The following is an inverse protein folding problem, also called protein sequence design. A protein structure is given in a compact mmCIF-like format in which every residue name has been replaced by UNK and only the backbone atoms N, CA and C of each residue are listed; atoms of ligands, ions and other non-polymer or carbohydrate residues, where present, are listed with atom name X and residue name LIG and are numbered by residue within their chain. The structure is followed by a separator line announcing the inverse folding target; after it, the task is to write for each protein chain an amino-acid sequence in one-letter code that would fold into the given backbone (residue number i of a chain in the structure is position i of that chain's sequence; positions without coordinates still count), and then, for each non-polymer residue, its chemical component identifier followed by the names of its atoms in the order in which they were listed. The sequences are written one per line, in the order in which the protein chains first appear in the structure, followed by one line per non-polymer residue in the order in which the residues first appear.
data_IF_840165467485
#
_entry.id   IF_840165467485
#
_cell.length_a   1.000
_cell.length_b   1.000
_cell.length_c   1.000
_cell.angle_alpha   90.00
_cell.angle_beta   90.00
_cell.angle_gamma   90.00
#
_symmetry.space_group_name_H-M   'P 1'
#
loop_
_entity.id
_entity.type
_entity.pdbx_description
1 polymer ?
#
# COMPACT_ATOMS: atom_id res chain seq x y z
N UNK A 1 20.77 -8.87 -12.73
CA UNK A 1 20.28 -7.70 -13.53
C UNK A 1 19.30 -6.76 -12.63
N UNK A 2 20.33 -5.46 -11.59
CA UNK A 2 19.32 -4.82 -10.87
C UNK A 2 19.47 -3.63 -10.58
N UNK A 3 20.15 -2.90 -11.96
CA UNK A 3 20.72 -1.75 -11.60
C UNK A 3 19.63 -0.48 -12.66
N UNK A 4 18.82 -0.73 -13.58
CA UNK A 4 18.07 -0.06 -14.35
C UNK A 4 16.83 0.93 -13.83
N UNK A 5 16.17 0.38 -12.43
CA UNK A 5 15.18 1.24 -11.75
C UNK A 5 15.74 1.94 -10.52
N UNK A 6 17.22 1.79 -9.88
CA UNK A 6 17.43 2.35 -9.21
C UNK A 6 17.99 3.84 -9.65
N UNK A 7 18.46 4.59 -10.91
CA UNK A 7 18.66 5.48 -11.22
C UNK A 7 17.23 6.09 -11.62
N UNK A 8 16.17 5.64 -11.99
CA UNK A 8 15.09 5.97 -11.87
C UNK A 8 14.27 6.55 -10.33
N UNK A 9 14.50 5.83 -9.25
CA UNK A 9 14.31 6.28 -7.79
C UNK A 9 15.29 7.20 -7.13
N UNK A 10 16.22 7.93 -7.49
CA UNK A 10 17.09 8.51 -7.19
C UNK A 10 16.37 9.75 -6.73
N UNK A 11 15.51 9.99 -7.06
CA UNK A 11 14.55 11.85 -6.91
C UNK A 11 13.79 11.54 -5.47
N UNK A 12 13.27 10.35 -5.90
CA UNK A 12 12.36 9.86 -4.95
C UNK A 12 12.99 9.10 -3.72
N UNK A 13 14.11 8.86 -3.51
CA UNK A 13 14.76 8.45 -2.38
C UNK A 13 15.34 9.83 -1.67
N UNK A 14 15.86 11.00 -2.93
CA UNK A 14 16.34 11.75 -1.96
C UNK A 14 15.20 12.79 -1.65
N UNK A 15 14.23 12.98 -2.20
CA UNK A 15 12.69 13.41 -1.62
C UNK A 15 12.48 12.55 -0.34
N UNK A 16 12.27 11.14 -0.44
CA UNK A 16 12.25 10.27 1.44
C UNK A 16 12.93 10.52 2.02
N UNK A 17 14.61 10.88 1.61
CA UNK A 17 15.45 11.18 2.96
C UNK A 17 15.68 12.61 3.45
N UNK A 18 14.67 13.57 2.76
CA UNK A 18 14.73 15.14 2.64
C UNK A 18 13.36 15.57 3.61
N UNK A 19 12.28 14.90 2.95
CA UNK A 19 10.60 15.38 4.39
C UNK A 19 10.89 13.83 5.24
N UNK A 20 10.07 14.79 6.29
CA UNK A 20 9.90 14.07 7.33
C UNK A 20 8.72 13.35 7.11
N UNK A 21 8.10 13.39 5.96
CA UNK A 21 7.17 12.59 5.71
C UNK A 21 7.22 11.32 5.32
N UNK A 22 6.91 10.00 6.50
CA UNK A 22 6.77 8.45 5.30
C UNK A 22 5.35 7.98 5.18
N UNK A 23 5.95 7.30 3.82
CA UNK A 23 4.65 6.42 2.75
C UNK A 23 4.28 5.47 3.95
N UNK A 24 5.10 5.24 5.20
CA UNK A 24 4.78 3.92 5.97
C UNK A 24 3.32 4.01 6.48
N UNK A 25 2.75 4.83 6.98
CA UNK A 25 0.82 4.61 7.43
C UNK A 25 -0.07 4.20 6.06
N UNK A 26 0.59 4.59 4.95
CA UNK A 26 -0.33 4.07 3.82
C UNK A 26 0.33 2.82 3.64
N UNK A 27 1.49 2.53 3.37
CA UNK A 27 1.67 1.38 2.99
C UNK A 27 1.11 0.06 3.93
N UNK A 28 1.27 0.68 5.68
CA UNK A 28 0.25 -0.25 6.41
C UNK A 28 -0.72 -0.54 5.78
N UNK A 29 -1.64 0.31 5.44
CA UNK A 29 -3.42 0.50 4.97
C UNK A 29 -3.85 -0.24 3.85
N UNK A 30 -2.61 -0.13 2.82
CA UNK A 30 -2.19 -0.90 1.64
C UNK A 30 -2.34 -2.25 1.93
N UNK A 31 -1.50 -2.69 2.96
CA UNK A 31 -1.04 -4.05 3.39
C UNK A 31 -2.79 -4.73 3.48
N UNK A 32 -3.31 -3.87 4.99
CA UNK A 32 -4.46 -4.53 5.59
C UNK A 32 -5.30 -4.52 4.61
N UNK A 33 -5.86 -3.69 3.68
CA UNK A 33 -6.11 -4.10 2.35
C UNK A 33 -6.22 -5.71 1.70
N UNK A 34 -4.85 -5.51 1.43
CA UNK A 34 -4.69 -6.92 0.07
C UNK A 34 -5.06 -8.23 1.84
N UNK A 35 -4.25 -7.54 2.78
CA UNK A 35 -5.17 -8.63 3.88
C UNK A 35 -6.37 -9.47 3.90
N UNK A 36 -7.19 -8.49 4.03
CA UNK A 36 -8.59 -8.37 4.17
C UNK A 36 -9.15 -9.12 2.50
N UNK A 37 -8.48 -8.68 1.81
CA UNK A 37 -8.85 -9.48 0.49
C UNK A 37 -8.46 -10.60 0.31
N UNK A 38 -7.49 -11.36 0.85
CA UNK A 38 -6.90 -12.77 0.64
C UNK A 38 -7.72 -13.71 1.64
N UNK A 39 -8.04 -13.00 2.89
CA UNK A 39 -8.81 -13.59 3.86
C UNK A 39 -10.38 -14.19 3.48
N UNK A 40 -10.84 -13.49 2.06
CA UNK A 40 -11.64 -13.65 1.31
C UNK A 40 -11.45 -14.40 0.08
N UNK A 41 -10.43 -14.88 -0.03
CA UNK A 41 -10.35 -16.22 -0.92
C UNK A 41 -10.94 -15.97 -2.37
N UNK A 42 -10.73 -14.91 -2.99
CA UNK A 42 -11.61 -14.18 -4.21
C UNK A 42 -12.96 -14.00 -4.30
N UNK A 43 -14.03 -14.50 -2.83
CA UNK A 43 -14.82 -14.31 -2.84
C UNK A 43 -15.97 -13.17 -2.38
N UNK A 44 -15.02 -12.00 -2.41
CA UNK A 44 -15.56 -10.76 -2.20
C UNK A 44 -15.68 -9.57 -3.74
N UNK A 45 -16.44 -9.45 -4.05
CA UNK A 45 -16.66 -8.33 -4.89
C UNK A 45 -16.33 -6.77 -4.31
N UNK A 46 -16.01 -5.77 -4.95
CA UNK A 46 -16.04 -4.16 -4.64
C UNK A 46 -16.56 -3.60 -3.32
N UNK A 47 -17.98 -4.41 -3.23
CA UNK A 47 -19.02 -3.79 -2.64
C UNK A 47 -18.69 -4.18 -0.86
N UNK A 48 -18.50 -5.67 -0.88
CA UNK A 48 -17.65 -6.69 0.18
C UNK A 48 -16.72 -5.93 0.93
N UNK A 49 -15.51 -5.73 0.07
CA UNK A 49 -14.20 -5.72 0.45
C UNK A 49 -14.81 -3.79 1.24
N UNK A 50 -15.56 -2.89 0.47
CA UNK A 50 -15.34 -1.63 0.94
C UNK A 50 -16.42 -1.96 2.25
N UNK A 51 -17.53 -2.73 2.36
CA UNK A 51 -18.29 -2.89 3.77
C UNK A 51 -17.33 -3.38 4.97
N UNK A 52 -16.22 -3.85 4.39
CA UNK A 52 -15.15 -4.65 5.54
C UNK A 52 -14.19 -3.59 6.30
N UNK A 53 -13.92 -2.97 5.12
CA UNK A 53 -12.57 -1.79 5.23
C UNK A 53 -13.08 -0.49 5.67
N UNK A 54 -14.89 0.26 5.53
CA UNK A 54 -15.23 1.10 6.02
C UNK A 54 -16.18 0.78 6.95
N UNK A 55 -17.22 -0.47 7.34
CA UNK A 55 -17.94 -1.14 8.54
C UNK A 55 -16.93 -1.29 9.99
N UNK A 56 -15.97 -0.14 9.98
CA UNK A 56 -15.39 0.14 11.34
C UNK A 56 -15.89 1.44 12.12
N UNK A 57 -17.28 1.17 13.26
CA UNK A 57 -17.24 2.53 13.82
C UNK A 57 -15.87 2.08 14.92
#
# INVERSE_FOLDING_TARGET
MAARGLAADLDALQAALQEPWSNGPVEGQINRLKLIKRQMFGCAKFDLLRRRVLCIA
#
